data_IF_967502251659
#
_entry.id   IF_967502251659
#
_cell.length_a   1.000
_cell.length_b   1.000
_cell.length_c   1.000
_cell.angle_alpha   90.00
_cell.angle_beta   90.00
_cell.angle_gamma   90.00
#
_symmetry.space_group_name_H-M   'P 1'
#
loop_
_entity.id
_entity.type
_entity.pdbx_description
1 polymer ?
#
# COMPACT_ATOMS: atom_id res chain seq x y z
N UNK A 1 -24.73 11.61 -50.67
CA UNK A 1 -23.66 12.04 -49.70
C UNK A 1 -23.65 13.15 -49.18
N UNK A 2 -24.40 14.33 -48.96
CA UNK A 2 -24.22 15.04 -48.85
C UNK A 2 -25.41 15.48 -47.10
N UNK A 3 -26.38 14.24 -47.13
CA UNK A 3 -27.01 14.41 -45.88
C UNK A 3 -26.15 13.68 -44.17
N UNK A 4 -24.84 13.30 -44.54
CA UNK A 4 -24.25 12.69 -43.35
C UNK A 4 -23.53 13.57 -43.22
N UNK A 5 -22.79 14.58 -43.47
CA UNK A 5 -21.90 15.92 -43.55
C UNK A 5 -23.09 16.37 -42.13
N UNK A 6 -24.42 16.89 -42.78
CA UNK A 6 -25.16 18.02 -42.05
C UNK A 6 -25.77 17.69 -40.66
N UNK A 7 -25.72 16.11 -40.61
CA UNK A 7 -26.21 15.35 -39.50
C UNK A 7 -24.95 15.27 -38.44
N UNK A 8 -23.88 15.34 -38.93
CA UNK A 8 -22.12 15.06 -37.87
C UNK A 8 -22.10 16.53 -37.87
N UNK A 9 -22.75 17.34 -38.89
CA UNK A 9 -22.06 19.00 -38.04
C UNK A 9 -22.70 19.45 -37.13
N UNK A 10 -24.54 19.25 -37.58
CA UNK A 10 -25.59 19.83 -36.04
C UNK A 10 -25.36 18.95 -34.99
N UNK A 11 -24.66 17.40 -34.52
CA UNK A 11 -23.82 17.11 -33.70
C UNK A 11 -22.55 17.17 -32.99
N UNK A 12 -22.16 17.82 -33.53
CA UNK A 12 -20.70 19.10 -33.49
C UNK A 12 -21.40 20.02 -33.35
N UNK A 13 -22.05 21.21 -33.71
CA UNK A 13 -22.75 21.97 -33.03
C UNK A 13 -23.21 22.10 -32.02
N UNK A 14 -24.14 20.89 -31.92
CA UNK A 14 -24.88 20.89 -30.30
C UNK A 14 -23.81 20.31 -29.05
N UNK A 15 -22.66 19.93 -29.24
CA UNK A 15 -21.77 19.02 -28.53
C UNK A 15 -21.91 20.12 -26.89
N UNK A 16 -22.44 20.29 -25.85
CA UNK A 16 -22.32 21.06 -24.74
C UNK A 16 -20.43 21.41 -24.16
N UNK A 17 -19.64 20.37 -24.50
CA UNK A 17 -18.25 20.68 -24.80
C UNK A 17 -17.65 21.18 -25.72
N UNK A 18 -18.01 21.56 -26.38
CA UNK A 18 -17.31 22.26 -27.16
C UNK A 18 -15.97 23.19 -27.30
N UNK A 19 -16.44 24.15 -25.89
CA UNK A 19 -16.09 25.40 -25.42
C UNK A 19 -15.16 24.68 -24.24
N UNK A 20 -15.36 23.41 -23.63
CA UNK A 20 -14.91 23.21 -22.63
C UNK A 20 -13.51 22.86 -22.75
N UNK A 21 -12.83 23.22 -21.68
CA UNK A 21 -11.30 22.33 -21.60
C UNK A 21 -11.12 20.76 -21.42
N UNK A 22 -9.65 20.90 -21.90
CA UNK A 22 -9.75 19.43 -21.57
C UNK A 22 -9.94 18.53 -20.13
N UNK A 23 -9.11 19.96 -18.83
CA UNK A 23 -9.68 19.20 -17.80
C UNK A 23 -11.63 18.90 -17.33
N UNK A 24 -12.48 20.15 -17.89
CA UNK A 24 -13.88 19.56 -17.86
C UNK A 24 -14.41 18.54 -18.79
N UNK A 25 -13.93 18.51 -19.91
CA UNK A 25 -14.48 16.94 -20.26
C UNK A 25 -13.36 16.21 -20.04
N UNK A 26 -12.49 15.65 -19.14
CA UNK A 26 -11.68 15.20 -18.37
C UNK A 26 -12.72 14.20 -17.21
N UNK A 27 -13.08 15.47 -16.53
CA UNK A 27 -14.22 15.49 -15.25
C UNK A 27 -15.65 15.02 -15.67
N UNK A 28 -16.04 15.36 -17.00
CA UNK A 28 -17.16 14.94 -17.27
C UNK A 28 -17.43 13.43 -17.40
N UNK A 29 -15.65 12.66 -18.59
CA UNK A 29 -15.69 11.12 -18.32
C UNK A 29 -15.16 10.96 -16.90
N UNK A 30 -14.71 11.00 -16.27
CA UNK A 30 -14.39 10.60 -14.81
C UNK A 30 -15.94 10.51 -13.99
N UNK A 31 -16.95 11.75 -14.31
CA UNK A 31 -18.45 11.54 -13.51
C UNK A 31 -19.52 10.48 -14.39
N UNK A 32 -18.62 9.92 -15.29
CA UNK A 32 -19.63 9.14 -15.94
C UNK A 32 -19.03 7.78 -15.59
N UNK A 33 -18.21 7.28 -15.42
CA UNK A 33 -17.24 6.26 -15.32
C UNK A 33 -17.80 5.62 -13.80
N UNK A 34 -17.60 7.10 -12.88
CA UNK A 34 -17.88 6.88 -11.28
C UNK A 34 -19.21 6.27 -10.96
N UNK A 35 -20.69 6.72 -11.79
CA UNK A 35 -21.44 6.39 -12.44
C UNK A 35 -21.81 4.97 -12.65
N UNK A 36 -21.23 4.69 -13.69
CA UNK A 36 -21.32 3.14 -13.83
C UNK A 36 -20.01 2.12 -12.69
N UNK A 37 -19.32 2.93 -11.87
CA UNK A 37 -19.12 1.99 -10.74
C UNK A 37 -19.96 2.19 -9.51
N UNK A 38 -20.63 3.45 -9.50
CA UNK A 38 -21.77 3.25 -8.05
C UNK A 38 -22.87 1.89 -8.92
N UNK A 39 -23.31 1.96 -9.96
CA UNK A 39 -24.23 0.91 -10.18
C UNK A 39 -23.96 -0.45 -10.33
N UNK A 40 -22.19 -0.85 -9.84
CA UNK A 40 -21.82 -2.24 -9.37
C UNK A 40 -22.11 -2.14 -7.64
N UNK A 41 -22.31 -3.52 -7.11
CA UNK A 41 -22.32 -3.92 -5.80
C UNK A 41 -21.22 -4.24 -5.83
N UNK A 42 -20.75 -5.42 -6.11
CA UNK A 42 -19.63 -6.15 -5.42
C UNK A 42 -18.02 -5.49 -5.76
N UNK A 43 -17.49 -5.93 -4.99
CA UNK A 43 -16.20 -5.00 -4.98
C UNK A 43 -15.08 -5.59 -5.73
N UNK A 44 -15.49 -7.33 -5.54
CA UNK A 44 -14.23 -7.33 -7.19
C UNK A 44 -15.20 -7.45 -8.10
N UNK A 45 -16.01 -7.24 -9.01
CA UNK A 45 -16.34 -6.62 -9.99
C UNK A 45 -16.07 -4.99 -10.00
N UNK A 46 -16.21 -4.08 -9.24
CA UNK A 46 -15.80 -3.00 -9.17
C UNK A 46 -14.29 -2.90 -9.58
N UNK A 47 -13.42 -3.80 -8.84
CA UNK A 47 -11.85 -3.81 -8.75
C UNK A 47 -11.47 -4.20 -10.16
N UNK A 48 -12.42 -4.71 -11.04
CA UNK A 48 -12.09 -5.27 -12.13
C UNK A 48 -12.54 -4.00 -13.06
N UNK A 49 -13.65 -3.62 -13.07
CA UNK A 49 -14.02 -2.59 -13.82
C UNK A 49 -13.26 -1.20 -13.65
N UNK A 50 -12.26 -1.14 -12.67
CA UNK A 50 -11.33 0.04 -12.38
C UNK A 50 -10.23 -0.50 -13.09
N UNK A 51 -9.90 -1.16 -13.26
CA UNK A 51 -8.65 -1.67 -14.13
C UNK A 51 -9.52 -1.77 -15.73
N UNK A 52 -10.38 -1.68 -16.03
CA UNK A 52 -10.46 -1.33 -17.62
C UNK A 52 -10.88 0.06 -17.79
N UNK A 53 -10.77 1.01 -16.43
CA UNK A 53 -10.78 2.85 -17.14
C UNK A 53 -9.31 2.99 -16.38
N UNK A 54 -8.84 2.64 -15.67
CA UNK A 54 -7.20 3.07 -15.76
C UNK A 54 -6.66 3.91 -16.75
N UNK A 55 -6.28 2.61 -17.88
CA UNK A 55 -5.42 3.24 -18.64
C UNK A 55 -6.29 4.79 -20.05
N UNK A 56 -7.14 4.36 -19.81
CA UNK A 56 -7.90 6.02 -20.11
C UNK A 56 -7.25 7.12 -19.44
N UNK A 57 -6.74 7.34 -17.89
CA UNK A 57 -6.37 8.41 -17.57
C UNK A 57 -4.76 8.14 -17.49
N UNK A 58 -4.15 7.50 -17.78
CA UNK A 58 -2.72 7.34 -17.55
C UNK A 58 -2.23 8.58 -18.30
N UNK A 59 -2.24 8.71 -19.67
CA UNK A 59 -1.67 10.58 -20.32
C UNK A 59 -2.36 11.17 -19.36
N UNK A 60 -3.13 11.37 -19.18
CA UNK A 60 -3.66 12.35 -17.87
C UNK A 60 -2.73 12.26 -16.62
N UNK A 61 -2.97 11.55 -16.31
CA UNK A 61 -1.99 11.54 -14.83
C UNK A 61 -0.41 11.77 -15.30
N UNK A 62 0.13 10.99 -15.84
CA UNK A 62 1.40 10.99 -16.39
C UNK A 62 1.62 12.68 -17.02
N UNK A 63 0.82 13.51 -17.37
CA UNK A 63 1.18 14.92 -17.95
C UNK A 63 1.26 15.54 -16.57
N UNK A 64 -0.07 15.31 -15.88
CA UNK A 64 0.48 16.02 -14.37
C UNK A 64 1.36 15.95 -13.51
N UNK A 65 2.14 14.55 -13.22
CA UNK A 65 3.17 13.82 -12.67
C UNK A 65 4.48 14.66 -13.32
N UNK A 66 4.60 14.70 -14.65
CA UNK A 66 5.61 14.94 -15.12
C UNK A 66 5.56 16.67 -15.20
N UNK A 67 4.82 17.39 -15.75
CA UNK A 67 4.80 18.89 -16.09
C UNK A 67 3.83 19.70 -14.91
N UNK A 68 2.89 19.21 -14.13
CA UNK A 68 2.07 19.95 -13.49
C UNK A 68 2.87 21.06 -12.34
N UNK A 69 2.37 22.01 -12.06
CA UNK A 69 2.19 22.57 -10.79
C UNK A 69 1.85 22.95 -9.25
N UNK A 70 1.21 21.33 -9.43
CA UNK A 70 0.39 21.41 -8.20
C UNK A 70 -0.65 21.79 -8.26
N UNK A 71 -1.50 22.34 -9.05
CA UNK A 71 -2.89 22.70 -9.21
C UNK A 71 -3.85 21.55 -8.53
N UNK A 72 -4.96 21.65 -8.12
CA UNK A 72 -5.95 20.81 -7.02
C UNK A 72 -6.19 20.34 -8.84
N UNK A 73 -6.17 18.82 -8.41
CA UNK A 73 -7.17 17.79 -9.89
C UNK A 73 -7.23 17.00 -9.28
N UNK A 74 -9.09 16.63 -9.08
CA UNK A 74 -9.84 15.80 -8.78
C UNK A 74 -9.84 14.21 -9.31
N UNK A 75 -8.91 14.46 -10.87
CA UNK A 75 -8.94 13.46 -11.71
C UNK A 75 -7.82 12.26 -11.22
N UNK A 76 -6.61 13.23 -10.88
CA UNK A 76 -5.71 12.29 -10.30
C UNK A 76 -5.60 11.80 -9.03
N UNK A 77 -6.26 12.93 -7.63
CA UNK A 77 -6.93 11.84 -6.85
C UNK A 77 -7.84 10.92 -7.10
N UNK A 78 -8.73 11.04 -8.12
CA UNK A 78 -9.62 9.63 -7.64
C UNK A 78 -8.83 8.54 -8.67
N UNK A 79 -7.89 8.66 -9.42
CA UNK A 79 -6.77 7.35 -9.88
C UNK A 79 -6.14 7.01 -9.32
N UNK A 80 -5.15 8.33 -8.10
CA UNK A 80 -4.77 7.48 -7.14
C UNK A 80 -5.33 6.20 -6.28
N UNK A 81 -6.72 6.81 -6.10
CA UNK A 81 -7.85 5.27 -5.04
C UNK A 81 -8.13 4.57 -5.92
N UNK A 82 -8.25 4.74 -7.10
CA UNK A 82 -8.54 3.35 -8.36
C UNK A 82 -7.65 2.68 -8.40
N UNK A 83 -6.40 2.62 -8.16
CA UNK A 83 -5.09 2.13 -8.27
C UNK A 83 -5.03 1.50 -6.92
N UNK A 84 -5.18 1.87 -5.75
CA UNK A 84 -5.25 1.10 -4.45
C UNK A 84 -6.38 0.24 -4.64
N UNK A 85 -7.22 0.40 -5.38
CA UNK A 85 -8.51 -0.62 -4.92
C UNK A 85 -7.93 -1.43 -6.04
N UNK A 86 -7.36 -1.48 -7.17
CA UNK A 86 -7.02 -2.94 -7.96
C UNK A 86 -5.74 -3.55 -7.20
N UNK A 87 -5.04 -3.04 -6.28
CA UNK A 87 -3.73 -3.47 -5.54
C UNK A 87 -2.16 -2.87 -6.48
N UNK A 88 -2.67 -1.75 -7.55
CA UNK A 88 -1.64 -1.00 -7.99
C UNK A 88 -1.21 0.23 -6.71
N UNK A 89 -0.17 -0.65 -6.09
CA UNK A 89 0.61 0.84 -4.87
C UNK A 89 1.61 1.18 -5.17
N UNK A 90 2.64 0.30 -6.30
CA UNK A 90 3.40 1.51 -7.06
C UNK A 90 2.78 2.42 -7.82
N UNK A 91 1.84 2.48 -8.41
CA UNK A 91 1.28 3.75 -9.48
C UNK A 91 0.88 4.38 -8.63
N UNK A 92 0.00 4.42 -7.32
CA UNK A 92 -0.75 5.17 -6.71
C UNK A 92 0.33 5.62 -5.51
N UNK A 93 1.73 5.29 -5.31
CA UNK A 93 2.72 6.09 -4.65
C UNK A 93 3.29 7.47 -5.47
N UNK A 94 3.44 6.89 -6.64
CA UNK A 94 3.96 8.20 -7.66
C UNK A 94 3.35 9.34 -7.83
N UNK A 95 1.53 9.08 -7.76
CA UNK A 95 0.45 10.01 -7.05
C UNK A 95 0.37 11.05 -5.76
N UNK A 96 0.70 9.65 -4.83
CA UNK A 96 0.37 10.57 -3.68
C UNK A 96 1.73 11.38 -3.44
N UNK A 97 2.64 10.89 -3.72
CA UNK A 97 4.44 11.74 -3.67
C UNK A 97 4.38 13.18 -4.50
N UNK A 98 3.45 13.30 -5.81
CA UNK A 98 3.18 14.36 -5.93
C UNK A 98 1.97 14.96 -5.38
N UNK A 99 1.32 14.56 -5.13
CA UNK A 99 -0.31 14.92 -3.76
C UNK A 99 0.06 15.71 -2.91
N UNK A 100 1.33 15.10 -2.40
CA UNK A 100 2.13 15.34 -0.70
C UNK A 100 2.59 16.63 -1.12
N UNK A 101 3.79 16.57 -1.97
CA UNK A 101 4.67 17.80 -2.09
C UNK A 101 3.39 18.97 -2.03
N UNK A 102 2.63 18.88 -2.95
CA UNK A 102 2.31 20.18 -3.58
C UNK A 102 0.28 20.42 -2.65
N UNK A 103 0.17 19.71 -1.61
CA UNK A 103 -0.86 19.94 -0.82
C UNK A 103 -2.03 19.85 -1.43
N UNK A 104 -2.54 18.96 -2.14
CA UNK A 104 -3.65 18.72 -3.04
C UNK A 104 -4.25 17.56 -1.97
N UNK A 105 -6.18 18.43 -1.98
CA UNK A 105 -6.91 17.41 -1.11
C UNK A 105 -7.75 16.50 -2.19
N UNK A 106 -8.15 15.52 -1.05
CA UNK A 106 -9.60 14.50 -1.41
C UNK A 106 -10.63 15.41 -2.36
N UNK A 107 -10.62 14.95 -3.34
CA UNK A 107 -12.13 15.09 -3.94
C UNK A 107 -13.40 14.87 -3.81
N UNK A 108 -14.55 15.60 -3.88
CA UNK A 108 -15.78 15.35 -3.50
C UNK A 108 -16.04 15.93 -1.83
N UNK A 109 -16.76 15.04 -1.62
CA UNK A 109 -17.22 14.82 0.16
C UNK A 109 -15.97 14.20 0.81
N UNK A 110 -15.18 13.97 1.07
CA UNK A 110 -14.24 12.78 1.58
C UNK A 110 -13.54 13.87 2.31
N UNK A 111 -13.53 14.16 3.73
CA UNK A 111 -13.02 14.82 4.57
C UNK A 111 -11.77 14.12 5.37
N UNK A 112 -11.05 13.11 5.45
CA UNK A 112 -10.25 13.15 5.86
C UNK A 112 -8.65 13.58 4.50
N UNK A 113 -7.62 13.67 5.30
CA UNK A 113 -6.46 13.81 5.18
C UNK A 113 -6.16 12.98 3.64
N UNK A 114 -5.86 13.40 2.38
CA UNK A 114 -5.06 12.42 1.80
C UNK A 114 -4.08 11.17 2.09
N UNK A 115 -3.08 11.71 2.94
CA UNK A 115 -2.26 11.28 3.73
C UNK A 115 -2.87 9.89 4.51
N UNK A 116 -3.82 10.54 5.41
CA UNK A 116 -4.83 9.32 6.16
C UNK A 116 -5.53 8.49 5.05
N UNK A 117 -5.80 8.86 4.21
CA UNK A 117 -6.40 8.15 3.06
C UNK A 117 -6.33 7.24 2.62
N UNK A 118 -4.53 7.71 1.82
CA UNK A 118 -3.23 6.60 1.20
C UNK A 118 -3.17 5.75 2.47
N UNK A 119 -2.70 5.93 3.34
CA UNK A 119 -1.98 5.28 4.77
C UNK A 119 -3.04 3.63 4.59
N UNK A 120 -4.29 4.32 4.84
CA UNK A 120 -5.18 3.37 5.56
C UNK A 120 -5.55 2.57 3.93
N UNK A 121 -5.93 2.91 3.07
CA UNK A 121 -5.74 2.35 1.46
C UNK A 121 -5.03 1.32 0.74
N UNK A 122 -3.52 1.34 1.24
CA UNK A 122 -2.00 0.98 1.17
C UNK A 122 -2.26 0.21 2.14
N UNK A 123 -2.62 0.05 3.37
CA UNK A 123 -2.61 -0.90 4.57
C UNK A 123 -3.72 -2.02 3.85
N UNK A 124 -4.39 -1.78 3.80
CA UNK A 124 -6.14 -2.60 3.83
C UNK A 124 -5.59 -3.35 2.32
N UNK A 125 -4.80 -2.78 1.07
CA UNK A 125 -4.90 -3.52 -0.10
C UNK A 125 -3.63 -4.56 0.13
N UNK A 126 -2.64 -4.10 0.32
CA UNK A 126 -1.67 -4.81 1.28
C UNK A 126 -2.09 -6.10 1.99
N UNK A 127 -3.15 -6.24 2.90
CA UNK A 127 -3.33 -7.27 3.87
C UNK A 127 -4.93 -7.81 3.51
N UNK A 128 -5.18 -7.55 1.84
CA UNK A 128 -6.12 -8.44 0.74
C UNK A 128 -5.19 -8.88 -0.04
N UNK A 129 -3.74 -8.73 -0.46
CA UNK A 129 -3.06 -9.24 -1.42
C UNK A 129 -2.40 -10.49 -0.22
N UNK A 130 -1.57 -10.11 0.61
CA UNK A 130 -1.31 -10.73 1.76
C UNK A 130 -2.07 -12.33 2.19
N UNK A 131 -3.18 -11.86 2.45
CA UNK A 131 -4.56 -13.12 3.23
C UNK A 131 -4.73 -13.82 1.63
N UNK A 132 -4.39 -13.52 0.37
CA UNK A 132 -4.66 -14.15 -0.77
C UNK A 132 -3.68 -14.78 -1.21
N UNK A 133 -2.48 -14.83 -0.28
CA UNK A 133 -1.24 -15.06 -0.44
C UNK A 133 -0.55 -14.40 -1.99
N UNK A 134 -0.82 -13.25 -2.61
CA UNK A 134 -0.68 -12.85 -3.17
C UNK A 134 0.69 -12.07 -3.15
N UNK A 135 1.81 -11.64 -3.78
CA UNK A 135 3.31 -11.01 -3.58
C UNK A 135 2.84 -9.61 -2.94
N UNK A 136 3.44 -9.26 -1.35
CA UNK A 136 3.73 -7.65 -1.15
C UNK A 136 4.97 -7.11 -1.38
N UNK A 137 5.26 -6.31 -1.61
CA UNK A 137 6.29 -5.58 -1.80
C UNK A 137 6.51 -4.51 -0.95
N UNK A 138 7.66 -5.13 -0.01
CA UNK A 138 8.07 -4.52 1.67
C UNK A 138 8.09 -3.20 1.14
N UNK A 139 9.26 -2.66 0.43
CA UNK A 139 9.55 -1.28 0.08
C UNK A 139 8.31 -0.38 0.07
N UNK A 140 7.23 -0.76 -1.05
CA UNK A 140 6.06 0.21 -1.07
C UNK A 140 5.51 0.40 0.40
N UNK A 141 5.47 -0.29 1.21
CA UNK A 141 4.93 -0.42 2.48
C UNK A 141 6.11 0.55 3.79
N UNK A 142 7.10 0.68 3.26
CA UNK A 142 8.55 1.53 4.39
C UNK A 142 8.35 2.38 3.46
N UNK A 143 8.22 2.90 2.37
CA UNK A 143 7.75 3.92 1.56
C UNK A 143 6.53 4.60 1.83
N UNK A 144 5.62 3.99 2.38
CA UNK A 144 4.47 4.76 2.76
C UNK A 144 4.70 5.07 4.12
N UNK A 145 5.05 4.34 5.44
CA UNK A 145 5.61 4.73 6.42
C UNK A 145 6.34 5.99 6.36
N UNK A 146 7.43 6.42 5.81
CA UNK A 146 8.65 6.98 5.20
C UNK A 146 7.72 8.65 4.52
N UNK A 147 6.96 8.34 4.11
CA UNK A 147 5.75 9.29 3.10
C UNK A 147 4.85 9.90 3.97
N UNK A 148 4.49 9.18 4.89
CA UNK A 148 3.60 9.76 5.75
C UNK A 148 3.79 9.40 7.43
N UNK A 149 5.05 9.91 7.98
CA UNK A 149 5.58 9.86 8.95
C UNK A 149 5.14 11.00 10.03
N UNK A 150 5.08 12.05 9.38
CA UNK A 150 4.51 13.61 9.87
C UNK A 150 3.37 14.01 9.91
N UNK A 151 2.19 12.90 8.74
CA UNK A 151 0.84 13.31 8.98
C UNK A 151 0.29 13.17 10.31
N UNK A 152 -0.90 13.76 10.78
CA UNK A 152 -2.17 13.50 11.44
C UNK A 152 -2.74 12.19 11.17
N UNK A 153 -3.04 11.61 11.55
CA UNK A 153 -4.26 10.75 11.21
C UNK A 153 -4.34 9.54 12.59
N UNK A 154 -5.07 8.73 13.04
CA UNK A 154 -5.38 7.84 14.02
C UNK A 154 -4.47 6.85 14.35
N UNK A 155 -4.06 6.20 15.70
CA UNK A 155 -3.02 5.58 15.58
C UNK A 155 -3.23 3.87 15.46
N UNK A 156 -4.77 3.48 14.97
CA UNK A 156 -5.37 2.67 14.49
C UNK A 156 -4.96 2.03 13.06
N UNK A 157 -4.71 3.30 11.91
CA UNK A 157 -4.97 3.44 10.64
C UNK A 157 -2.76 3.16 10.57
N UNK A 158 -2.01 3.81 11.55
CA UNK A 158 -0.55 3.20 11.62
C UNK A 158 -0.62 2.00 12.22
N UNK A 159 -1.14 1.97 12.82
CA UNK A 159 -0.74 0.23 13.57
C UNK A 159 -1.15 -1.12 12.49
N UNK A 160 -2.03 -0.63 11.80
CA UNK A 160 -2.33 -1.61 10.52
C UNK A 160 -1.44 -1.77 9.76
N UNK A 161 -0.62 -0.66 9.38
CA UNK A 161 0.03 -0.10 8.01
C UNK A 161 1.56 -1.01 8.64
N UNK A 162 1.74 -1.09 9.89
CA UNK A 162 2.88 -1.27 10.98
C UNK A 162 2.84 -3.00 10.90
N UNK A 163 1.36 -3.34 11.30
CA UNK A 163 0.83 -4.99 11.48
C UNK A 163 1.40 -5.05 10.03
N UNK A 164 0.99 -5.29 8.94
CA UNK A 164 1.11 -5.71 7.71
C UNK A 164 2.60 -6.03 6.96
N UNK A 165 3.31 -4.64 7.88
CA UNK A 165 4.42 -4.34 7.38
C UNK A 165 5.06 -5.52 8.15
N UNK A 166 5.57 -5.94 9.11
CA UNK A 166 5.74 -6.58 9.74
C UNK A 166 5.54 -8.09 9.69
N UNK A 167 4.37 -8.47 9.54
CA UNK A 167 3.87 -9.43 8.65
C UNK A 167 4.79 -10.04 7.53
N UNK A 168 4.55 -8.92 6.43
CA UNK A 168 5.62 -9.51 5.48
C UNK A 168 6.92 -9.51 5.42
N UNK A 169 7.61 -9.30 6.41
CA UNK A 169 9.12 -9.03 6.32
C UNK A 169 9.30 -9.96 7.51
N UNK A 170 8.87 -10.81 7.92
CA UNK A 170 8.67 -11.82 8.81
C UNK A 170 8.51 -13.32 7.72
N UNK A 171 7.47 -13.10 6.91
CA UNK A 171 7.16 -13.92 5.69
C UNK A 171 8.51 -13.78 4.88
N UNK A 172 9.15 -12.85 4.54
CA UNK A 172 10.50 -12.45 3.94
C UNK A 172 11.60 -12.91 4.75
N UNK A 173 11.38 -13.71 5.85
CA UNK A 173 12.86 -14.25 6.46
C UNK A 173 13.74 -12.75 7.36
N UNK A 174 12.78 -11.94 7.53
CA UNK A 174 13.83 -10.57 8.23
C UNK A 174 12.81 -10.56 9.70
N UNK A 175 13.21 -11.55 10.85
CA UNK A 175 12.57 -11.49 12.00
C UNK A 175 12.77 -10.25 12.83
N UNK A 176 14.10 -9.62 12.66
CA UNK A 176 14.63 -8.21 13.58
C UNK A 176 13.34 -7.80 13.60
N UNK A 177 13.83 -6.82 12.05
CA UNK A 177 12.72 -5.84 11.41
C UNK A 177 10.96 -6.28 11.31
N UNK A 178 10.74 -7.24 11.33
CA UNK A 178 9.56 -7.81 11.78
C UNK A 178 8.81 -7.41 13.28
N UNK A 179 9.46 -8.13 14.02
CA UNK A 179 9.27 -7.61 15.67
C UNK A 179 9.21 -6.22 15.79
N UNK A 180 9.84 -5.36 15.23
CA UNK A 180 10.12 -4.12 15.17
C UNK A 180 8.85 -3.50 14.69
N UNK A 181 8.51 -3.80 13.92
CA UNK A 181 7.06 -2.84 12.99
C UNK A 181 5.99 -3.47 14.04
N UNK A 182 5.65 -5.25 14.75
CA UNK A 182 4.67 -5.97 15.42
C UNK A 182 4.61 -4.55 17.13
N UNK A 183 5.89 -4.98 17.27
CA UNK A 183 6.19 -3.81 18.56
C UNK A 183 5.44 -2.23 18.76
N UNK A 184 5.90 -1.88 17.52
CA UNK A 184 4.91 -0.64 17.14
C UNK A 184 3.69 -1.04 16.89
N UNK A 185 2.77 -1.78 16.38
CA UNK A 185 1.71 -2.04 15.99
C UNK A 185 0.84 -1.98 17.21
N UNK A 186 1.58 -2.63 18.06
CA UNK A 186 1.00 -3.10 19.37
C UNK A 186 0.99 -1.47 20.61
N UNK A 187 2.07 -0.67 20.33
CA UNK A 187 2.26 0.12 21.29
C UNK A 187 1.09 1.41 20.52
N UNK A 188 0.54 1.34 19.36
CA UNK A 188 -0.53 2.10 18.58
C UNK A 188 -2.06 1.80 18.75
N UNK A 189 -1.72 0.25 18.69
CA UNK A 189 -3.29 -0.23 18.77
C UNK A 189 -3.12 -1.70 19.62
N UNK A 190 -3.34 -1.57 21.09
CA UNK A 190 -3.77 -2.74 22.28
C UNK A 190 -4.31 -3.78 21.14
N UNK A 191 -5.05 -3.57 20.51
CA UNK A 191 -5.89 -4.63 19.85
C UNK A 191 -6.29 -4.84 18.37
N UNK A 192 -4.48 -4.84 17.46
CA UNK A 192 -4.53 -4.76 16.77
C UNK A 192 -3.71 -6.37 16.33
N UNK A 193 -3.88 -7.25 17.47
CA UNK A 193 -4.06 -8.75 17.36
C UNK A 193 -2.90 -9.13 17.19
N UNK A 194 -1.58 -9.00 17.23
CA UNK A 194 -0.44 -8.83 17.29
C UNK A 194 0.71 -9.75 17.98
N UNK A 195 0.08 -10.32 19.42
CA UNK A 195 0.80 -10.32 20.57
C UNK A 195 0.79 -11.67 19.91
N UNK A 196 0.93 -12.82 19.58
CA UNK A 196 1.26 -14.08 19.76
C UNK A 196 2.41 -14.15 18.44
N UNK A 197 1.98 -13.03 17.68
CA UNK A 197 3.84 -13.12 16.92
C UNK A 197 4.99 -12.22 16.81
N UNK A 198 4.31 -11.62 18.34
CA UNK A 198 5.84 -10.61 18.43
C UNK A 198 6.18 -12.15 19.09
N UNK A 199 5.80 -12.61 20.24
CA UNK A 199 5.79 -13.78 21.40
C UNK A 199 6.83 -14.85 20.41
N UNK A 200 6.51 -15.15 19.34
CA UNK A 200 6.72 -16.21 18.39
C UNK A 200 8.09 -15.49 17.59
N UNK A 201 8.43 -14.34 17.25
CA UNK A 201 9.47 -13.95 17.05
C UNK A 201 10.70 -13.80 18.09
N UNK A 202 10.09 -13.04 19.11
CA UNK A 202 11.05 -13.25 20.40
C UNK A 202 11.60 -14.28 20.77
N UNK A 203 11.26 -15.50 20.51
CA UNK A 203 11.40 -16.63 20.96
C UNK A 203 12.29 -17.25 20.01
N UNK A 204 12.29 -17.05 18.40
CA UNK A 204 12.90 -17.37 17.71
C UNK A 204 14.50 -16.62 17.36
N UNK A 205 14.51 -15.22 18.18
CA UNK A 205 15.63 -14.21 18.06
C UNK A 205 15.93 -14.49 19.41
N UNK A 206 15.78 -15.09 20.51
CA UNK A 206 16.55 -15.69 21.50
C UNK A 206 17.97 -16.30 21.15
N UNK A 207 18.82 -16.09 21.30
CA UNK A 207 20.02 -16.71 21.25
C UNK A 207 19.91 -18.29 21.82
N UNK A 208 19.94 -18.92 21.10
CA UNK A 208 20.15 -20.53 21.73
C UNK A 208 21.04 -20.88 22.40
N UNK A 209 20.70 -21.11 24.00
CA UNK A 209 22.12 -21.47 24.38
C UNK A 209 22.99 -22.37 24.37
N UNK A 210 24.01 -21.72 24.05
CA UNK A 210 25.85 -22.71 23.77
C UNK A 210 25.63 -24.50 24.42
N UNK A 211 25.59 -25.17 23.37
CA UNK A 211 25.28 -26.58 24.19
C UNK A 211 26.76 -26.49 24.82
N UNK A 212 27.34 -26.21 26.34
CA UNK A 212 28.42 -26.61 26.38
C UNK A 212 28.67 -27.81 26.37
N UNK A 213 29.46 -28.34 25.42
CA UNK A 213 30.23 -29.82 25.25
C UNK A 213 30.96 -30.21 26.35
N UNK A 214 30.55 -31.34 27.70
CA UNK A 214 30.73 -31.33 28.23
C UNK A 214 32.15 -32.50 28.03
N UNK A 215 33.15 -31.62 28.24
CA UNK A 215 34.44 -32.80 27.58
C UNK A 215 34.85 -33.78 28.42
N UNK A 216 35.82 -34.74 27.55
CA UNK A 216 35.55 -36.22 28.39
C UNK A 216 36.62 -36.00 29.56
N UNK A 217 35.59 -36.31 30.80
CA UNK A 217 36.68 -36.92 31.80
C UNK A 217 37.66 -38.02 31.82
N UNK A 218 38.83 -37.14 31.36
CA UNK A 218 40.14 -38.14 31.63
C UNK A 218 40.27 -39.15 32.61
N UNK A 219 39.83 -40.49 32.70
CA UNK A 219 40.20 -41.03 33.78
C UNK A 219 41.41 -41.03 33.88
N UNK A 220 42.02 -41.16 35.41
CA UNK A 220 43.26 -41.59 36.13
C UNK A 220 44.11 -42.14 35.85
N UNK A 221 44.94 -42.40 35.26
CA UNK A 221 46.21 -43.53 35.03
C UNK A 221 46.14 -44.11 36.12
N UNK A 222 46.21 -45.41 36.20
CA UNK A 222 46.55 -46.43 37.13
C UNK A 222 48.33 -46.52 37.00
N UNK A 223 48.80 -45.98 38.20
CA UNK A 223 50.61 -46.38 38.14
C UNK A 223 50.95 -47.65 39.11
N UNK A 224 51.55 -48.42 38.03
CA UNK A 224 52.17 -49.83 38.17
C UNK A 224 53.26 -49.80 39.18
N UNK A 225 53.27 -49.50 40.54
CA UNK A 225 54.54 -49.53 41.24
C UNK A 225 54.83 -51.22 41.15
N UNK A 226 56.25 -51.07 40.79
CA UNK A 226 56.67 -52.71 40.95
C UNK A 226 58.03 -52.61 41.91
N UNK A 227 57.77 -53.96 42.58
CA UNK A 227 58.73 -53.92 43.95
C UNK A 227 59.94 -54.58 43.46
N UNK A 228 60.89 -54.48 43.53
CA UNK A 228 62.62 -55.00 43.82
C UNK A 228 62.28 -56.55 45.08
N UNK A 229 63.01 -57.35 44.13
CA UNK A 229 64.32 -58.37 44.96
C UNK A 229 64.79 -58.43 45.80
#
# INVERSE_FOLDING_TARGET
>A
MMRVSAIETAQRENNPLRHATAYEQMLVKLAADQRTLKAIFGKELKATKKRELLPFYLPWVSGVLEQGKGAQDDIVMTVMLWRLDVGDIGGAMDIARYAFKYGLTMPGKHRRPPQYMFTEEVALAAMRAHAAGEPVVVSQLLDTLALTAAADMPDEVRAKLHKITGQVLRDNKQPADALAHLKRAMQLDCQAGVKKDIERLERELKPKPATVVKAPVRAPRAVKTTAPA
#
